data_IF_222303569004
#
_entry.id   IF_222303569004
#
_cell.length_a   1.000
_cell.length_b   1.000
_cell.length_c   1.000
_cell.angle_alpha   90.00
_cell.angle_beta   90.00
_cell.angle_gamma   90.00
#
_symmetry.space_group_name_H-M   'P 1'
#
loop_
_entity.id
_entity.type
_entity.pdbx_description
1 polymer ?
#
# COMPACT_ATOMS: atom_id res chain seq x y z
N UNK A 1 58.78 -25.69 -5.29
CA UNK A 1 58.17 -24.86 -6.12
C UNK A 1 56.80 -25.29 -6.53
N UNK A 2 56.14 -25.28 -5.41
CA UNK A 2 54.14 -25.45 -6.23
C UNK A 2 53.75 -24.49 -7.04
N UNK A 3 53.19 -25.32 -8.16
CA UNK A 3 51.91 -25.58 -7.94
C UNK A 3 51.06 -24.34 -8.91
N UNK A 4 49.99 -24.24 -9.48
CA UNK A 4 48.66 -25.14 -9.50
C UNK A 4 48.01 -24.77 -10.42
N UNK A 5 46.94 -25.74 -11.03
CA UNK A 5 45.94 -25.69 -11.74
C UNK A 5 44.26 -25.04 -11.20
N UNK A 6 43.68 -24.49 -12.45
CA UNK A 6 42.68 -23.89 -12.63
C UNK A 6 41.70 -23.65 -11.38
N UNK A 7 40.85 -23.03 -10.68
CA UNK A 7 39.35 -22.66 -9.92
C UNK A 7 38.80 -21.96 -10.66
N UNK A 8 37.68 -21.99 -10.46
CA UNK A 8 36.94 -20.71 -10.78
C UNK A 8 36.24 -19.71 -10.20
N UNK A 9 36.20 -18.63 -10.43
CA UNK A 9 35.81 -17.35 -9.78
C UNK A 9 34.45 -17.59 -9.69
N UNK A 10 33.55 -17.23 -8.43
CA UNK A 10 32.46 -17.24 -7.67
C UNK A 10 32.70 -15.80 -7.15
N UNK A 11 31.83 -14.68 -7.92
CA UNK A 11 31.82 -13.66 -7.34
C UNK A 11 31.18 -13.76 -6.03
N UNK A 12 31.69 -12.82 -4.85
CA UNK A 12 30.49 -13.00 -3.40
C UNK A 12 29.82 -12.18 -3.80
N UNK A 13 28.14 -12.02 -3.50
CA UNK A 13 27.02 -11.60 -3.45
C UNK A 13 27.44 -10.03 -2.10
N UNK A 14 27.16 -9.12 -2.26
CA UNK A 14 27.39 -8.20 -1.30
C UNK A 14 25.96 -8.41 -0.30
N UNK A 15 26.41 -8.87 1.41
CA UNK A 15 26.30 -9.28 2.44
C UNK A 15 25.82 -7.50 2.64
N UNK A 16 24.40 -7.02 2.65
CA UNK A 16 23.78 -5.95 3.25
C UNK A 16 23.25 -5.65 3.90
N UNK A 17 24.28 -4.79 5.30
CA UNK A 17 23.97 -4.75 6.27
C UNK A 17 22.93 -4.51 7.29
N UNK A 18 22.60 -5.36 8.33
CA UNK A 18 21.85 -5.36 9.45
C UNK A 18 21.45 -4.17 9.64
N UNK A 19 20.06 -3.93 9.70
CA UNK A 19 19.51 -2.24 10.18
C UNK A 19 19.11 -2.46 11.16
N UNK A 20 18.89 -1.90 12.33
CA UNK A 20 18.90 -1.34 13.66
C UNK A 20 17.41 -1.24 13.35
N UNK A 21 16.24 -1.90 14.66
CA UNK A 21 15.27 -2.08 14.76
C UNK A 21 14.33 -1.15 15.21
N UNK A 22 14.11 -0.06 14.29
CA UNK A 22 13.05 0.93 14.56
C UNK A 22 11.81 0.36 15.11
N UNK A 23 11.53 0.73 16.17
CA UNK A 23 10.66 0.77 17.01
C UNK A 23 9.04 0.44 15.97
N UNK A 24 8.47 -0.40 15.75
CA UNK A 24 6.90 -0.46 15.09
C UNK A 24 6.57 0.26 13.84
N UNK A 25 7.12 -0.74 12.72
CA UNK A 25 6.33 0.08 11.72
C UNK A 25 6.10 -1.58 10.81
N UNK A 26 6.00 -2.61 11.52
CA UNK A 26 6.32 -3.82 11.01
C UNK A 26 5.07 -4.96 11.40
N UNK A 27 4.00 -4.19 12.12
CA UNK A 27 2.68 -5.08 12.07
C UNK A 27 2.09 -4.84 11.40
N UNK A 28 1.33 -3.32 11.08
CA UNK A 28 0.20 -3.44 10.08
C UNK A 28 0.25 -3.53 8.70
N UNK A 29 1.82 -3.47 7.93
CA UNK A 29 1.73 -4.32 6.87
C UNK A 29 1.80 -6.11 6.81
N UNK A 30 1.91 -6.50 7.52
CA UNK A 30 1.39 -7.86 7.39
C UNK A 30 -0.28 -8.49 7.64
N UNK A 31 -0.87 -7.36 8.55
CA UNK A 31 -2.64 -7.53 9.14
C UNK A 31 -3.04 -6.91 7.70
N UNK A 32 -3.05 -6.21 7.34
CA UNK A 32 -3.48 -5.35 6.33
C UNK A 32 -2.59 -4.64 4.68
N UNK A 33 -3.40 -5.63 3.64
CA UNK A 33 -2.77 -5.14 2.44
C UNK A 33 -3.29 -4.16 1.55
N UNK A 34 -2.21 -3.24 0.92
CA UNK A 34 -2.90 -2.56 0.20
C UNK A 34 -2.26 -2.27 -1.46
N UNK A 35 -3.16 -2.69 -2.29
CA UNK A 35 -2.14 -2.60 -3.74
C UNK A 35 -2.94 -1.50 -4.33
N UNK A 36 -2.20 -1.00 -5.41
CA UNK A 36 -2.83 -0.02 -6.34
C UNK A 36 -2.46 -0.19 -7.73
N UNK A 37 -3.50 -0.20 -8.54
CA UNK A 37 -3.56 -0.67 -10.29
C UNK A 37 -4.01 0.32 -10.75
N UNK A 38 -3.61 1.11 -11.73
CA UNK A 38 -4.15 2.01 -12.80
C UNK A 38 -4.83 1.05 -13.73
N UNK A 39 -6.24 2.17 -13.72
CA UNK A 39 -7.36 1.01 -14.88
C UNK A 39 -7.41 1.99 -16.06
N UNK A 40 -7.04 3.21 -16.02
CA UNK A 40 -7.13 4.06 -17.47
C UNK A 40 -6.18 5.47 -17.27
N UNK A 41 -6.07 5.78 -18.52
CA UNK A 41 -5.41 6.66 -18.45
C UNK A 41 -5.93 7.84 -19.78
N UNK A 42 -5.88 9.09 -19.33
CA UNK A 42 -5.88 10.29 -20.79
C UNK A 42 -5.17 11.13 -20.60
N UNK A 43 -4.98 12.03 -21.37
CA UNK A 43 -3.93 13.51 -21.63
C UNK A 43 -5.06 14.54 -21.35
N UNK A 44 -5.50 15.06 -20.35
CA UNK A 44 -6.02 17.05 -20.11
C UNK A 44 -5.42 17.93 -20.17
N UNK A 45 -5.47 18.83 -20.79
CA UNK A 45 -4.79 20.07 -20.52
C UNK A 45 -2.91 19.70 -20.59
N UNK A 46 -2.31 19.16 -21.30
CA UNK A 46 -1.12 18.94 -21.27
C UNK A 46 -0.36 17.88 -20.15
N UNK A 47 -1.26 17.04 -19.52
CA UNK A 47 -1.32 16.38 -18.10
C UNK A 47 -1.73 15.27 -18.50
N UNK A 48 -0.82 13.93 -18.23
CA UNK A 48 -1.23 12.89 -18.38
C UNK A 48 -1.75 12.38 -16.73
N UNK A 49 -3.03 12.23 -16.76
CA UNK A 49 -3.89 11.49 -15.58
C UNK A 49 -4.48 10.29 -15.90
N UNK A 50 -4.19 9.15 -14.31
CA UNK A 50 -4.73 8.02 -14.24
C UNK A 50 -5.65 7.84 -13.53
N UNK A 51 -6.45 6.88 -13.57
CA UNK A 51 -7.16 6.60 -12.84
C UNK A 51 -6.84 5.28 -11.91
N UNK A 52 -6.62 5.22 -10.74
CA UNK A 52 -6.23 4.12 -9.40
C UNK A 52 -7.31 3.47 -9.04
N UNK A 53 -7.58 2.31 -9.26
CA UNK A 53 -7.95 1.53 -8.13
C UNK A 53 -7.58 1.04 -6.59
N UNK A 54 -7.08 0.92 -5.83
CA UNK A 54 -6.86 0.66 -4.60
C UNK A 54 -7.61 -0.58 -3.85
N UNK A 55 -7.03 -1.61 -3.76
CA UNK A 55 -7.57 -2.62 -3.14
C UNK A 55 -6.74 -3.04 -1.48
N UNK A 56 -7.62 -2.69 -0.73
CA UNK A 56 -7.45 -2.75 0.75
C UNK A 56 -8.05 -4.02 0.99
N UNK A 57 -7.24 -4.77 1.65
CA UNK A 57 -7.49 -6.47 1.60
C UNK A 57 -7.28 -6.65 3.48
N UNK A 58 -8.28 -6.67 4.09
CA UNK A 58 -8.18 -8.02 4.90
C UNK A 58 -7.78 -9.15 5.43
N UNK A 59 -5.99 -9.26 5.69
CA UNK A 59 -5.31 -10.20 6.15
C UNK A 59 -5.62 -10.74 7.51
N UNK A 60 -6.51 -10.43 8.51
CA UNK A 60 -6.65 -10.60 9.88
C UNK A 60 -7.97 -11.93 9.78
N UNK A 61 -7.38 -12.65 10.77
CA UNK A 61 -8.23 -13.94 11.05
C UNK A 61 -9.85 -13.11 11.73
N UNK A 62 -10.28 -11.82 12.02
CA UNK A 62 -10.82 -11.38 12.32
C UNK A 62 -11.83 -9.96 11.77
N UNK A 63 -13.21 -9.64 11.93
CA UNK A 63 -14.08 -8.72 11.36
C UNK A 63 -13.62 -7.37 11.84
N UNK A 64 -13.02 -6.78 10.60
CA UNK A 64 -12.15 -5.39 10.78
C UNK A 64 -13.56 -4.27 10.64
N UNK A 65 -13.54 -3.60 12.22
CA UNK A 65 -14.85 -2.60 12.41
C UNK A 65 -14.26 -1.51 11.73
N UNK A 66 -13.32 -0.91 11.75
CA UNK A 66 -13.29 0.40 10.90
C UNK A 66 -11.32 0.37 10.75
N UNK A 67 -11.34 1.11 9.76
CA UNK A 67 -9.88 0.94 8.87
C UNK A 67 -9.99 2.84 9.04
N UNK A 68 -8.81 3.61 9.14
CA UNK A 68 -7.89 4.85 8.81
C UNK A 68 -7.19 5.08 8.57
N UNK A 69 -7.47 6.06 7.18
CA UNK A 69 -6.61 5.82 6.04
C UNK A 69 -6.07 6.84 6.19
N UNK A 70 -4.52 7.14 5.91
CA UNK A 70 -3.99 8.39 5.61
C UNK A 70 -3.82 8.13 3.71
N UNK A 71 -4.19 9.46 2.97
CA UNK A 71 -4.19 9.73 1.61
C UNK A 71 -2.79 10.72 1.85
N UNK A 72 -1.89 10.95 1.31
CA UNK A 72 -0.80 11.95 1.30
C UNK A 72 -0.88 12.34 -0.41
N UNK A 73 -0.96 13.40 -0.41
CA UNK A 73 -0.24 13.95 -2.08
C UNK A 73 -1.48 14.01 -3.44
N UNK A 74 -2.01 13.33 -3.29
CA UNK A 74 -3.97 13.48 -3.51
C UNK A 74 -4.15 14.44 -4.08
N UNK A 75 -4.23 15.29 -5.62
CA UNK A 75 -5.33 16.15 -5.13
C UNK A 75 -5.98 16.29 -6.11
N UNK A 76 -6.77 14.59 -6.55
CA UNK A 76 -8.07 14.97 -7.83
C UNK A 76 -8.57 14.63 -6.82
N UNK A 77 -9.77 13.93 -7.37
CA UNK A 77 -10.82 12.93 -6.93
C UNK A 77 -11.00 11.76 -6.56
N UNK A 78 -11.61 11.34 -5.31
CA UNK A 78 -11.48 10.27 -4.71
C UNK A 78 -13.18 9.63 -4.56
N UNK A 79 -13.15 8.23 -4.62
CA UNK A 79 -14.60 7.43 -4.65
C UNK A 79 -14.46 6.48 -4.05
N UNK A 80 -15.19 5.90 -2.99
CA UNK A 80 -15.47 4.58 -2.26
C UNK A 80 -14.90 4.80 -0.60
N UNK A 81 -14.45 6.23 -0.04
CA UNK A 81 -14.20 6.03 0.98
C UNK A 81 -15.03 7.18 1.64
N UNK A 82 -14.93 7.46 2.71
CA UNK A 82 -15.49 9.00 3.37
C UNK A 82 -14.09 9.64 4.40
N UNK A 83 -14.07 11.07 3.62
CA UNK A 83 -12.85 12.00 4.53
C UNK A 83 -13.62 12.07 6.16
N UNK A 84 -12.86 11.78 6.62
CA UNK A 84 -12.81 12.28 8.27
C UNK A 84 -11.94 13.15 8.98
N UNK A 85 -12.23 14.62 8.84
CA UNK A 85 -10.99 15.26 9.06
C UNK A 85 -9.66 15.18 7.93
N UNK A 86 -8.51 15.11 8.13
CA UNK A 86 -7.29 14.50 6.97
C UNK A 86 -6.86 13.43 7.12
N UNK A 87 -8.46 12.63 7.20
CA UNK A 87 -8.13 10.83 7.32
C UNK A 87 -9.35 10.30 6.41
N UNK A 88 -9.41 8.83 6.03
CA UNK A 88 -9.96 8.42 4.92
C UNK A 88 -10.91 7.24 6.03
N UNK A 89 -11.91 7.04 5.68
CA UNK A 89 -12.93 5.72 6.68
C UNK A 89 -13.78 5.38 5.47
N UNK A 90 -14.26 4.12 6.22
CA UNK A 90 -15.32 3.45 5.22
C UNK A 90 -16.31 4.30 5.15
N UNK A 91 -17.14 3.90 3.56
CA UNK A 91 -18.34 4.51 3.61
C UNK A 91 -19.40 4.16 4.39
N UNK A 92 -20.53 4.94 4.30
CA UNK A 92 -21.33 4.75 5.24
C UNK A 92 -21.95 3.74 4.88
N UNK A 93 -22.18 3.16 4.01
CA UNK A 93 -22.86 1.59 3.62
C UNK A 93 -22.00 0.75 4.14
N UNK A 94 -20.57 0.39 4.63
CA UNK A 94 -19.75 -0.54 5.09
C UNK A 94 -19.71 -0.12 6.66
N UNK A 95 -20.16 -0.80 7.35
CA UNK A 95 -19.96 -0.66 8.65
C UNK A 95 -18.81 -1.82 9.13
N UNK A 96 -18.60 -2.87 8.45
CA UNK A 96 -17.70 -3.57 8.59
C UNK A 96 -16.79 -4.31 7.66
N UNK A 97 -15.65 -4.90 7.38
CA UNK A 97 -15.19 -5.91 6.22
C UNK A 97 -14.91 -7.20 7.31
N UNK A 98 -15.16 -8.18 6.35
CA UNK A 98 -14.76 -9.62 7.28
C UNK A 98 -13.85 -10.05 6.85
N UNK A 99 -13.00 -11.06 7.84
CA UNK A 99 -11.71 -11.50 7.30
C UNK A 99 -11.77 -11.83 5.69
N UNK A 100 -10.64 -11.89 5.36
CA UNK A 100 -10.10 -11.90 3.96
C UNK A 100 -10.87 -11.18 2.80
N UNK A 101 -11.80 -10.56 3.29
CA UNK A 101 -12.78 -9.71 2.46
C UNK A 101 -11.70 -8.14 2.35
N UNK A 102 -11.88 -7.67 1.01
CA UNK A 102 -11.23 -6.58 0.66
C UNK A 102 -12.38 -5.16 0.57
N UNK A 103 -11.60 -4.06 0.70
CA UNK A 103 -12.26 -2.50 0.78
C UNK A 103 -11.70 -2.25 -1.20
N UNK A 104 -12.49 -2.04 -2.19
CA UNK A 104 -12.00 -1.21 -2.90
C UNK A 104 -12.32 0.52 -3.28
N UNK A 105 -11.40 1.01 -3.29
CA UNK A 105 -11.52 2.68 -3.37
C UNK A 105 -11.11 3.45 -4.76
N UNK A 106 -11.17 4.22 -5.62
CA UNK A 106 -10.83 4.52 -6.70
C UNK A 106 -10.34 6.02 -6.60
N UNK A 107 -9.79 6.50 -6.97
CA UNK A 107 -9.04 7.96 -7.54
C UNK A 107 -8.29 8.35 -8.70
N UNK A 108 -8.02 9.36 -8.58
CA UNK A 108 -7.82 10.08 -10.29
C UNK A 108 -6.61 10.90 -9.84
N UNK A 109 -5.41 10.94 -10.49
CA UNK A 109 -4.24 11.36 -9.98
C UNK A 109 -2.98 11.51 -11.27
N UNK A 110 -1.87 12.66 -11.46
CA UNK A 110 -0.97 11.91 -12.40
C UNK A 110 -0.39 11.32 -11.55
N UNK A 111 1.19 10.98 -12.26
CA UNK A 111 2.37 10.27 -12.40
C UNK A 111 3.05 11.44 -11.22
N UNK A 112 3.61 10.42 -10.37
CA UNK A 112 3.43 9.57 -9.98
C UNK A 112 2.46 9.49 -8.87
N UNK A 113 1.83 7.96 -8.39
CA UNK A 113 0.53 7.53 -7.85
C UNK A 113 0.61 8.10 -6.24
N UNK A 114 -0.25 8.37 -5.67
CA UNK A 114 -0.70 9.03 -4.23
C UNK A 114 -0.27 7.97 -3.31
N UNK A 115 0.30 8.50 -1.86
CA UNK A 115 1.12 7.85 -0.73
C UNK A 115 -0.19 7.30 -0.20
N UNK A 116 -0.33 5.97 -0.03
CA UNK A 116 -1.84 5.62 0.99
C UNK A 116 -0.91 4.93 2.44
N UNK A 117 -1.53 5.38 3.31
CA UNK A 117 -0.98 4.22 4.43
C UNK A 117 -2.13 4.09 5.46
N UNK A 118 -1.77 3.00 6.26
CA UNK A 118 -3.17 2.88 7.39
C UNK A 118 -2.49 3.28 8.66
N UNK A 119 -3.48 4.16 9.17
CA UNK A 119 -2.78 4.96 10.31
C UNK A 119 -3.63 4.29 11.51
N UNK A 120 -4.65 3.77 11.53
CA UNK A 120 -5.12 2.61 12.51
C UNK A 120 -6.17 1.73 11.69
N UNK A 121 -6.99 1.10 13.27
CA UNK A 121 -7.71 0.11 12.64
C UNK A 121 -8.58 -0.61 14.23
N UNK A 122 -9.79 -0.96 14.33
CA UNK A 122 -10.08 -1.59 15.41
C UNK A 122 -11.00 -2.85 14.51
N UNK A 123 -11.01 -3.71 15.62
CA UNK A 123 -10.84 -5.63 14.96
C UNK A 123 -12.03 -5.46 16.16
N UNK A 124 -13.18 -6.52 15.26
CA UNK A 124 -14.30 -7.28 16.73
C UNK A 124 -13.83 -8.42 17.48
#
# INVERSE_FOLDING_TARGET
MDGFLFNGVVFPAPKAAMAEPSPALVTASNELSTEQKPTASWTANGRTYHRYSTVVTDKLDKTLKYVNLLISKLYGPLWGLTKSGDSYVYPSWIQSLPSGKSLEFVYIHASPQADISISSYTMA
#
